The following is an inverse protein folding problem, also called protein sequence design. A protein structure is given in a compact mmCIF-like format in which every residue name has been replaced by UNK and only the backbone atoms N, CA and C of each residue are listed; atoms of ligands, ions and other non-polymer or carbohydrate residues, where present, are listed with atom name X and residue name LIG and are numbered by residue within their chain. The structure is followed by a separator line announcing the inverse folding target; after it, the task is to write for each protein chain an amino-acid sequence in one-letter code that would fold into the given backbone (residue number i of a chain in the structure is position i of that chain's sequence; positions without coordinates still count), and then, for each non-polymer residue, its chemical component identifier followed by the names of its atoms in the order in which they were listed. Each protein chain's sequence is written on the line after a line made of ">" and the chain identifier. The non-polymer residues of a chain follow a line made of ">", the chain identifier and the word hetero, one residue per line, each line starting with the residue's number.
data_IF_861902077705
#
_entry.id   IF_861902077705
#
_cell.length_a   1.000
_cell.length_b   1.000
_cell.length_c   1.000
_cell.angle_alpha   90.00
_cell.angle_beta   90.00
_cell.angle_gamma   90.00
#
_symmetry.space_group_name_H-M   'P 1'
#
loop_
_entity.id
_entity.type
_entity.pdbx_description
1 polymer ?
#
# COMPACT_ATOMS: atom_id res chain seq x y z
N UNK A 1 -8.83 19.89 5.22
CA UNK A 1 -7.82 19.90 4.67
C UNK A 1 -6.15 19.46 5.29
N UNK A 2 -5.90 19.99 6.48
CA UNK A 2 -4.75 19.68 6.85
C UNK A 2 -5.43 18.27 7.81
N UNK A 3 -6.09 17.88 8.20
CA UNK A 3 -6.43 16.94 9.32
C UNK A 3 -6.61 15.99 8.10
N UNK A 4 -7.25 15.73 7.13
CA UNK A 4 -7.38 14.60 6.02
C UNK A 4 -6.15 13.73 5.70
N UNK A 5 -5.04 15.02 5.38
CA UNK A 5 -3.87 14.94 5.25
C UNK A 5 -2.86 13.69 6.47
N UNK A 6 -3.27 13.88 7.73
CA UNK A 6 -2.66 13.85 8.42
C UNK A 6 -3.45 11.66 8.95
N UNK A 7 -4.47 11.76 8.33
CA UNK A 7 -5.46 10.81 8.79
C UNK A 7 -5.06 10.22 7.46
N UNK A 8 -5.02 10.20 6.62
CA UNK A 8 -4.63 9.19 5.58
C UNK A 8 -2.83 8.80 5.84
N UNK A 9 -1.65 9.51 6.43
CA UNK A 9 -0.80 9.67 6.71
C UNK A 9 -0.78 8.19 7.58
N UNK A 10 -1.16 8.64 8.65
CA UNK A 10 -1.19 7.41 9.92
C UNK A 10 -1.91 5.89 9.10
N UNK A 11 -3.31 5.99 8.66
CA UNK A 11 -4.10 4.68 7.68
C UNK A 11 -2.48 3.83 6.99
N UNK A 12 -2.28 4.99 6.12
CA UNK A 12 -0.70 4.37 5.16
C UNK A 12 0.25 3.30 5.84
N UNK A 13 0.98 4.67 7.50
CA UNK A 13 1.24 3.41 8.31
C UNK A 13 1.21 2.21 8.98
N UNK A 14 -0.15 2.58 9.44
CA UNK A 14 -1.15 1.27 10.16
C UNK A 14 -0.80 0.14 9.16
N UNK A 15 -1.12 0.25 7.44
CA UNK A 15 -1.24 -0.71 6.93
C UNK A 15 0.40 -1.13 6.53
N UNK A 16 1.50 -0.40 6.63
CA UNK A 16 2.73 -0.75 6.32
C UNK A 16 2.98 -1.49 7.36
N UNK A 17 2.29 -1.08 8.83
CA UNK A 17 3.57 -2.13 9.94
C UNK A 17 2.80 -3.37 9.94
N UNK A 18 1.26 -3.81 9.66
CA UNK A 18 0.53 -4.74 9.58
C UNK A 18 1.07 -5.59 8.21
N UNK A 19 1.78 -4.74 6.90
CA UNK A 19 2.19 -5.63 5.75
C UNK A 19 3.75 -6.13 6.33
N UNK A 20 4.42 -5.50 7.06
CA UNK A 20 5.66 -5.91 7.46
C UNK A 20 6.24 -6.80 8.53
N UNK A 21 4.89 -7.34 8.73
CA UNK A 21 4.66 -8.66 10.24
C UNK A 21 5.19 -7.82 11.50
N UNK A 22 5.35 -6.78 11.72
CA UNK A 22 5.49 -6.24 13.67
C UNK A 22 3.60 -6.61 13.94
N UNK A 23 2.79 -7.28 13.11
CA UNK A 23 1.17 -7.31 13.62
C UNK A 23 1.20 -8.72 13.49
N UNK A 24 0.35 -9.65 14.37
CA UNK A 24 0.29 -10.78 14.56
C UNK A 24 -0.82 -11.51 13.95
N UNK A 25 -1.85 -10.54 13.05
CA UNK A 25 -2.41 -11.62 11.82
C UNK A 25 -2.94 -9.68 11.20
N UNK A 26 -3.30 -10.87 9.98
CA UNK A 26 -4.29 -9.49 9.11
C UNK A 26 -3.53 -9.07 7.87
N UNK A 27 -2.51 -9.57 7.61
CA UNK A 27 -1.51 -9.12 6.49
C UNK A 27 -2.21 -9.20 5.37
N UNK A 28 -3.13 -9.78 4.77
CA UNK A 28 -4.09 -10.53 4.04
C UNK A 28 -4.94 -9.18 3.66
N UNK A 29 -5.47 -8.97 4.84
CA UNK A 29 -6.49 -7.72 5.04
C UNK A 29 -5.63 -6.37 4.59
N UNK A 30 -4.75 -6.20 5.09
CA UNK A 30 -4.14 -5.09 4.87
C UNK A 30 -3.41 -4.77 3.32
N UNK A 31 -2.81 -6.20 2.82
CA UNK A 31 -2.97 -5.89 0.83
C UNK A 31 -3.79 -5.91 0.32
N UNK A 32 -4.95 -6.45 0.77
CA UNK A 32 -6.16 -6.16 0.07
C UNK A 32 -6.88 -5.16 0.23
N UNK A 33 -6.97 -4.24 1.74
CA UNK A 33 -7.55 -2.96 1.88
C UNK A 33 -6.53 -2.13 0.53
N UNK A 34 -5.11 -2.32 0.92
CA UNK A 34 -4.63 -1.04 0.33
C UNK A 34 -4.48 -1.32 -1.18
N UNK A 35 -4.59 -2.45 -1.78
CA UNK A 35 -5.20 -2.72 -3.71
C UNK A 35 -6.12 -1.99 -3.80
N UNK A 36 -7.60 -1.96 -2.77
CA UNK A 36 -8.39 -1.90 -3.07
C UNK A 36 -8.58 0.16 -3.21
N UNK A 37 -7.69 0.23 -2.41
CA UNK A 37 -7.52 1.80 -2.41
C UNK A 37 -6.67 2.16 -3.75
N UNK A 38 -5.95 1.46 -4.21
CA UNK A 38 -5.41 2.17 -5.42
C UNK A 38 -6.54 1.97 -6.75
N UNK A 39 -7.54 2.06 -6.65
CA UNK A 39 -8.46 1.69 -7.43
C UNK A 39 -9.63 3.52 -7.71
N UNK A 40 -9.04 4.25 -6.10
CA UNK A 40 -9.55 5.60 -5.53
C UNK A 40 -9.96 6.55 -6.90
N UNK A 41 -10.02 7.69 -7.20
CA UNK A 41 -9.97 8.71 -8.14
C UNK A 41 -8.79 9.46 -7.41
N UNK A 42 -8.70 9.58 -6.07
CA UNK A 42 -7.67 10.40 -5.46
C UNK A 42 -6.53 9.39 -4.85
N UNK A 43 -6.51 8.62 -5.38
CA UNK A 43 -5.00 7.22 -5.77
C UNK A 43 -3.90 8.15 -5.36
N UNK A 44 -2.97 8.37 -4.72
CA UNK A 44 -1.73 8.99 -5.24
C UNK A 44 -0.54 8.24 -3.88
N UNK A 45 0.44 7.56 -4.82
CA UNK A 45 1.37 6.91 -4.39
C UNK A 45 2.37 7.40 -3.39
N UNK A 46 2.47 8.39 -3.28
CA UNK A 46 3.69 9.48 -3.09
C UNK A 46 3.66 8.96 -1.30
N UNK A 47 2.90 8.87 -0.57
CA UNK A 47 2.39 8.90 0.59
C UNK A 47 3.06 7.29 0.91
N UNK A 48 2.23 6.52 0.34
CA UNK A 48 3.19 4.96 0.09
C UNK A 48 4.43 5.03 -0.26
N UNK A 49 5.60 5.56 -1.31
CA UNK A 49 6.63 5.69 -1.50
C UNK A 49 7.64 6.60 -0.57
N UNK A 50 6.84 7.27 -0.03
CA UNK A 50 7.86 8.52 1.38
C UNK A 50 7.60 7.27 2.61
N UNK A 51 7.01 6.58 2.80
CA UNK A 51 7.41 5.31 3.57
C UNK A 51 7.82 4.02 3.41
N UNK A 52 8.69 3.73 2.34
CA UNK A 52 9.33 2.83 1.82
C UNK A 52 8.10 2.08 1.54
N UNK A 53 7.10 1.52 1.38
CA UNK A 53 5.96 1.25 0.79
C UNK A 53 6.50 -0.03 -0.55
N UNK A 54 7.35 0.52 -1.26
CA UNK A 54 7.29 -0.39 -2.31
C UNK A 54 8.18 -1.28 -2.42
N UNK A 55 9.06 -1.52 -1.57
CA UNK A 55 9.84 -2.44 -0.55
C UNK A 55 9.19 -3.38 0.03
N UNK A 56 8.27 -2.91 0.84
CA UNK A 56 7.48 -4.14 1.56
C UNK A 56 6.79 -4.97 0.66
N UNK A 57 6.10 -3.77 -0.29
CA UNK A 57 4.68 -4.61 -1.45
C UNK A 57 5.55 -5.79 -2.47
N UNK A 58 7.06 -5.60 -2.65
CA UNK A 58 7.80 -6.30 -3.47
C UNK A 58 8.64 -7.64 -2.58
N UNK A 59 8.22 -7.01 -1.52
CA UNK A 59 8.68 -8.28 -0.41
C UNK A 59 7.79 -9.08 -0.56
N UNK A 60 6.02 -9.21 -0.73
CA UNK A 60 5.09 -9.51 -0.85
C UNK A 60 4.65 -10.93 -2.00
N UNK A 61 5.64 -10.20 -2.99
CA UNK A 61 5.66 -11.23 -4.23
C UNK A 61 6.16 -12.85 -3.80
N UNK A 62 6.96 -12.51 -2.70
CA UNK A 62 7.56 -13.82 -2.51
C UNK A 62 6.35 -14.60 -1.57
N UNK A 63 5.07 -14.46 -0.81
CA UNK A 63 4.56 -15.30 -0.22
C UNK A 63 3.96 -16.07 -0.64
N UNK A 64 3.68 -16.98 -0.15
CA UNK A 64 2.98 -18.44 -0.83
C UNK A 64 1.57 -18.22 -0.88
N UNK A 65 0.99 -17.07 -0.13
CA UNK A 65 -0.88 -17.05 -0.46
C UNK A 65 -0.77 -16.28 -2.21
N UNK A 66 -1.57 -16.63 -2.96
CA UNK A 66 -1.42 -16.56 -3.95
C UNK A 66 -2.65 -15.07 -4.15
N UNK A 67 -3.58 -15.02 -3.02
CA UNK A 67 -3.86 -13.61 -3.15
C UNK A 67 -2.99 -12.50 -2.35
N UNK A 68 -2.32 -12.90 -1.56
CA UNK A 68 -1.01 -11.95 -1.49
C UNK A 68 -0.49 -11.24 -2.42
N UNK A 69 -0.16 -12.16 -3.26
CA UNK A 69 0.68 -11.86 -4.13
C UNK A 69 0.38 -11.40 -5.74
N UNK A 70 -0.93 -12.14 -5.96
CA UNK A 70 -1.87 -10.53 -7.03
C UNK A 70 -1.93 -9.21 -6.01
N UNK A 71 -2.44 -9.35 -5.07
CA UNK A 71 -3.06 -7.61 -4.83
C UNK A 71 -1.40 -7.11 -4.50
N UNK A 72 -0.54 -7.92 -4.04
CA UNK A 72 0.71 -6.61 -4.41
C UNK A 72 0.78 -6.28 -5.75
N UNK A 73 0.85 -7.49 -6.45
CA UNK A 73 0.80 -7.03 -7.85
C UNK A 73 0.13 -5.95 -8.62
N UNK A 74 -1.11 -5.65 -7.88
CA UNK A 74 -1.92 -4.56 -8.65
C UNK A 74 -1.60 -3.31 -7.60
N UNK A 75 -1.68 -3.38 -6.85
CA UNK A 75 -0.64 -2.10 -5.89
C UNK A 75 0.66 -1.64 -7.00
N UNK A 76 1.70 -2.61 -6.99
CA UNK A 76 2.75 -2.25 -8.15
C UNK A 76 2.61 -1.47 -9.62
N UNK A 77 1.36 -2.06 -9.99
CA UNK A 77 0.98 -1.68 -11.61
C UNK A 77 0.16 0.18 -11.11
N UNK A 78 -0.47 0.05 -10.31
CA UNK A 78 -0.85 1.32 -10.06
C UNK A 78 0.17 2.04 -9.54
N UNK A 79 1.07 1.91 -8.78
CA UNK A 79 1.67 3.08 -8.59
C UNK A 79 2.51 3.34 -10.01
N UNK A 80 2.77 2.35 -10.79
CA UNK A 80 3.45 2.40 -11.69
C UNK A 80 2.63 3.29 -12.97
N UNK A 81 1.47 2.90 -13.02
CA UNK A 81 0.16 4.03 -13.69
C UNK A 81 0.46 5.73 -13.43
N UNK A 82 0.29 5.42 -11.90
CA UNK A 82 0.26 6.70 -11.60
C UNK A 82 1.55 7.95 -12.09
N UNK A 83 2.38 7.22 -12.35
CA UNK A 83 3.59 8.08 -12.91
C UNK A 83 4.18 9.25 -11.98
N UNK A 84 5.24 10.26 -12.50
CA UNK A 84 5.27 10.92 -11.52
C UNK A 84 4.25 12.50 -11.64
N UNK A 85 3.20 12.42 -10.96
CA UNK A 85 2.14 13.31 -10.97
C UNK A 85 1.90 14.41 -10.13
N UNK A 86 2.73 14.15 -8.84
CA UNK A 86 3.31 15.48 -8.11
C UNK A 86 4.95 16.47 -8.58
N UNK A 87 4.46 17.25 -9.34
CA UNK A 87 5.51 18.77 -9.43
C UNK A 87 4.46 19.78 -8.96
#
# INVERSE_FOLDING_TARGET
>A
MAEDSQIHKELMQDLLARLSGTGTNGREAAVEALAVSTEDEDWRPNELIRQGGVEIIRNLLKETNPHIVLSALEIIIAIAASGEEEA
#
